data_IF_863246252121
#
_entry.id   IF_863246252121
#
_cell.length_a   1.000
_cell.length_b   1.000
_cell.length_c   1.000
_cell.angle_alpha   90.00
_cell.angle_beta   90.00
_cell.angle_gamma   90.00
#
_symmetry.space_group_name_H-M   'P 1'
#
loop_
_entity.id
_entity.type
_entity.pdbx_description
1 polymer ?
#
# COMPACT_ATOMS: atom_id res chain seq x y z
N UNK A 1 4.06 -5.48 -3.28
CA UNK A 1 4.90 -4.09 -3.59
C UNK A 1 4.97 -3.26 -2.77
N UNK A 2 4.01 -2.64 -2.82
CA UNK A 2 3.54 -1.28 -2.08
C UNK A 2 4.45 -1.36 -0.71
N UNK A 3 4.13 -2.77 -0.18
CA UNK A 3 4.96 -2.36 1.41
C UNK A 3 6.40 -2.85 1.62
N UNK A 4 6.93 -2.89 0.38
CA UNK A 4 8.21 -3.41 0.49
C UNK A 4 8.75 -2.70 0.58
N UNK A 5 9.04 -1.53 -0.29
CA UNK A 5 9.85 -0.23 -0.54
C UNK A 5 9.51 0.98 0.06
N UNK A 6 8.38 0.97 0.73
CA UNK A 6 7.94 2.31 1.64
C UNK A 6 7.77 2.14 3.37
N UNK A 7 8.28 2.89 3.89
CA UNK A 7 7.62 2.58 5.20
C UNK A 7 6.49 2.48 5.48
N UNK A 8 6.20 1.17 7.27
CA UNK A 8 5.13 0.67 7.03
C UNK A 8 4.58 2.16 7.59
N UNK A 9 4.87 2.86 8.65
CA UNK A 9 4.46 4.01 9.13
C UNK A 9 5.65 4.86 9.09
N UNK A 10 5.24 6.47 9.60
CA UNK A 10 5.92 7.21 9.44
C UNK A 10 5.29 8.57 10.27
N UNK A 11 5.97 8.78 11.36
CA UNK A 11 5.97 9.50 12.47
C UNK A 11 6.69 11.03 11.84
N UNK A 12 5.43 11.99 11.87
CA UNK A 12 6.05 13.65 11.72
C UNK A 12 5.67 14.15 12.85
N UNK A 13 6.97 14.62 13.28
CA UNK A 13 6.74 15.61 14.78
C UNK A 13 6.39 17.53 13.82
N UNK A 14 5.54 17.33 15.54
CA UNK A 14 5.08 18.76 14.84
C UNK A 14 5.74 20.26 15.53
N UNK A 15 6.00 20.20 16.64
CA UNK A 15 7.13 21.46 17.18
C UNK A 15 8.42 20.65 17.98
N UNK A 16 8.50 19.59 18.40
CA UNK A 16 9.07 18.59 19.01
C UNK A 16 10.27 17.61 18.64
N UNK A 17 11.19 17.52 18.28
CA UNK A 17 12.02 16.51 18.14
C UNK A 17 11.55 14.86 18.41
N UNK A 18 11.33 14.44 17.74
CA UNK A 18 11.53 12.70 17.84
C UNK A 18 12.28 12.02 18.84
N UNK A 19 12.00 11.46 20.37
CA UNK A 19 13.25 10.81 20.88
C UNK A 19 12.81 9.37 19.88
N UNK A 20 13.94 8.56 20.15
CA UNK A 20 14.43 7.45 19.34
C UNK A 20 14.22 6.24 20.15
N UNK A 21 12.76 5.31 19.62
CA UNK A 21 12.24 4.87 20.32
C UNK A 21 12.67 3.35 19.54
N UNK A 22 13.20 2.41 20.29
CA UNK A 22 13.61 0.62 19.82
C UNK A 22 12.98 0.04 20.65
N UNK A 23 11.94 -0.72 19.56
CA UNK A 23 10.62 -1.61 20.28
C UNK A 23 11.05 -3.20 19.91
N UNK A 24 10.89 -3.91 20.40
CA UNK A 24 11.10 -5.64 19.68
C UNK A 24 10.13 -6.03 18.71
N UNK A 25 9.07 -5.19 18.39
CA UNK A 25 8.34 -5.05 16.85
C UNK A 25 8.59 -4.12 16.45
N UNK A 26 10.12 -3.23 16.10
CA UNK A 26 10.13 -2.76 14.91
C UNK A 26 11.48 -3.72 14.29
N UNK A 27 11.16 -3.96 12.77
CA UNK A 27 12.53 -4.60 12.60
C UNK A 27 13.87 -3.32 12.14
N UNK A 28 13.06 -1.99 11.56
CA UNK A 28 14.33 -0.94 11.25
C UNK A 28 13.40 0.43 11.76
N UNK A 29 14.28 1.28 12.09
CA UNK A 29 13.99 2.72 12.56
C UNK A 29 14.83 3.34 11.73
N UNK A 30 14.26 4.88 10.53
CA UNK A 30 14.91 5.05 9.95
C UNK A 30 14.88 7.05 10.21
N UNK A 31 15.83 7.61 10.03
CA UNK A 31 15.33 9.12 9.91
C UNK A 31 15.42 9.75 8.45
N UNK A 32 14.37 10.32 8.12
CA UNK A 32 14.12 10.72 6.78
C UNK A 32 13.41 12.03 6.94
N UNK A 33 13.69 12.40 5.77
CA UNK A 33 12.61 14.10 5.02
C UNK A 33 12.50 14.22 3.91
N UNK A 34 11.44 14.69 3.58
CA UNK A 34 11.10 14.75 1.97
C UNK A 34 10.95 16.22 1.62
N UNK A 35 10.68 16.25 0.30
CA UNK A 35 10.31 17.54 -0.27
C UNK A 35 9.85 17.48 -1.85
N UNK A 36 9.02 18.51 -1.95
CA UNK A 36 8.94 18.33 -3.71
C UNK A 36 9.93 19.55 -4.36
N UNK A 37 10.35 19.05 -5.37
CA UNK A 37 10.92 19.57 -6.25
C UNK A 37 10.96 19.65 -7.73
N UNK A 38 11.57 20.05 -8.43
CA UNK A 38 11.61 20.10 -10.25
C UNK A 38 13.08 19.77 -10.26
N UNK A 39 13.25 18.79 -10.96
CA UNK A 39 14.74 18.22 -11.73
C UNK A 39 14.46 19.34 -13.43
N UNK A 40 15.18 19.84 -13.81
CA UNK A 40 15.74 20.59 -14.96
C UNK A 40 16.95 19.44 -15.94
N UNK A 41 15.98 18.84 -16.84
CA UNK A 41 17.21 18.04 -17.62
C UNK A 41 17.21 19.18 -18.81
N UNK A 42 17.84 18.74 -20.62
CA UNK A 42 18.21 19.91 -21.00
C UNK A 42 16.99 19.81 -21.94
N UNK A 43 16.25 19.51 -21.73
CA UNK A 43 15.19 19.03 -23.04
C UNK A 43 13.94 19.10 -22.35
N UNK A 44 13.20 18.53 -20.99
CA UNK A 44 12.42 18.56 -19.80
C UNK A 44 12.17 18.84 -18.56
N UNK A 45 11.66 18.82 -17.72
CA UNK A 45 11.50 19.30 -17.11
C UNK A 45 10.06 18.57 -16.17
N UNK A 46 10.43 17.50 -15.06
CA UNK A 46 9.36 17.13 -13.86
C UNK A 46 9.65 17.60 -12.68
N UNK A 47 8.15 17.89 -12.08
CA UNK A 47 7.84 17.48 -10.36
C UNK A 47 7.57 16.59 -9.79
N UNK A 48 9.05 16.16 -8.67
CA UNK A 48 9.20 14.82 -7.98
C UNK A 48 9.60 14.84 -6.50
N UNK A 49 9.27 13.92 -5.71
CA UNK A 49 9.61 13.99 -4.35
C UNK A 49 10.86 13.84 -4.28
N UNK A 50 11.46 14.54 -3.41
CA UNK A 50 12.78 14.09 -2.64
C UNK A 50 12.90 13.82 -1.74
N UNK A 51 13.40 12.59 -1.53
CA UNK A 51 13.50 11.67 -0.11
C UNK A 51 14.74 11.78 0.15
N UNK A 52 14.91 11.88 1.27
CA UNK A 52 16.65 11.98 2.14
C UNK A 52 16.53 11.15 2.88
N UNK A 53 17.77 10.66 2.88
CA UNK A 53 18.38 9.41 3.99
C UNK A 53 19.74 9.96 4.52
N UNK A 54 19.89 9.19 5.82
CA UNK A 54 22.17 9.53 5.67
C UNK A 54 22.02 8.09 4.87
N UNK A 55 23.30 8.33 4.43
CA UNK A 55 24.18 7.45 3.86
C UNK A 55 23.91 5.90 4.36
N UNK A 56 24.51 5.62 5.63
CA UNK A 56 24.05 4.22 6.03
C UNK A 56 22.76 3.54 6.23
N UNK A 57 21.81 4.40 6.28
CA UNK A 57 20.43 4.21 6.54
C UNK A 57 19.44 4.13 4.59
N UNK A 58 20.36 4.65 3.98
CA UNK A 58 19.94 4.33 2.16
C UNK A 58 20.28 3.12 2.05
N UNK A 59 21.57 2.59 2.59
CA UNK A 59 22.10 0.98 2.31
C UNK A 59 20.72 0.23 2.82
N UNK A 60 20.26 0.77 3.89
CA UNK A 60 19.26 -0.26 4.55
C UNK A 60 17.94 -0.69 4.12
N UNK A 61 17.60 0.27 3.05
CA UNK A 61 16.42 0.16 2.36
C UNK A 61 16.42 -0.77 1.26
N UNK A 62 15.33 -1.53 0.96
CA UNK A 62 14.79 -2.51 0.59
C UNK A 62 15.31 -2.25 -1.54
N UNK A 63 14.98 -1.36 -1.57
CA UNK A 63 15.22 -0.78 -2.82
C UNK A 63 16.70 -0.57 -3.05
N UNK A 64 17.61 -0.54 -2.21
CA UNK A 64 18.98 -0.82 -2.51
C UNK A 64 19.54 -2.40 -2.75
N UNK A 65 18.70 -3.13 -2.23
CA UNK A 65 19.06 -4.19 -2.10
C UNK A 65 18.44 -5.07 -3.11
N UNK A 66 17.90 -4.24 -3.89
CA UNK A 66 17.25 -5.26 -4.97
C UNK A 66 17.95 -5.46 -6.30
N UNK A 67 18.00 -6.32 -6.64
CA UNK A 67 18.59 -7.10 -8.04
C UNK A 67 18.58 -5.85 -9.17
N UNK A 68 17.62 -5.20 -9.39
CA UNK A 68 17.52 -4.06 -10.37
C UNK A 68 17.82 -2.35 -10.06
N UNK A 69 18.60 -2.87 -8.98
CA UNK A 69 19.25 -1.27 -8.31
C UNK A 69 20.48 -1.40 -9.09
N UNK A 70 20.81 -0.52 -10.18
CA UNK A 70 22.28 -0.03 -10.59
C UNK A 70 22.93 0.98 -10.38
N UNK A 71 24.32 0.95 -10.10
CA UNK A 71 24.83 1.96 -9.63
C UNK A 71 25.52 1.65 -8.09
N UNK A 72 26.07 2.88 -8.01
CA UNK A 72 26.44 3.20 -6.19
C UNK A 72 25.04 3.72 -5.37
N UNK A 73 25.44 3.34 -3.77
CA UNK A 73 24.33 2.92 -3.15
C UNK A 73 25.22 4.21 -1.86
N UNK A 74 26.39 5.16 -2.47
CA UNK A 74 26.59 6.05 -1.63
C UNK A 74 26.15 7.51 -1.91
N UNK A 75 25.56 7.61 -0.91
CA UNK A 75 24.84 9.44 -1.55
C UNK A 75 25.39 9.92 -0.18
N UNK A 76 26.64 10.87 -1.34
CA UNK A 76 27.31 11.81 -1.15
C UNK A 76 26.46 13.60 -1.40
N UNK A 77 26.97 14.46 -0.89
CA UNK A 77 26.30 15.36 -0.54
C UNK A 77 25.21 16.34 -1.79
N UNK A 78 26.02 15.76 -2.90
CA UNK A 78 25.95 16.10 -4.46
C UNK A 78 25.14 15.52 -5.71
N UNK A 79 25.16 14.27 -4.90
CA UNK A 79 24.54 12.84 -5.58
C UNK A 79 23.00 12.81 -4.96
N UNK A 80 22.74 12.02 -6.23
CA UNK A 80 20.80 11.88 -6.47
C UNK A 80 21.00 10.51 -6.76
N UNK A 81 19.94 9.35 -6.20
CA UNK A 81 19.49 8.08 -7.37
C UNK A 81 17.93 8.44 -7.72
N UNK A 82 18.01 8.17 -8.69
CA UNK A 82 16.75 8.38 -9.74
C UNK A 82 15.96 6.66 -10.09
N UNK A 83 14.25 7.01 -10.15
CA UNK A 83 14.09 5.65 -10.38
C UNK A 83 13.93 5.72 -12.16
N UNK A 84 13.50 4.46 -12.67
CA UNK A 84 14.23 3.99 -14.10
C UNK A 84 13.48 4.74 -14.38
N UNK A 85 12.11 4.75 -14.67
CA UNK A 85 11.09 5.82 -15.53
C UNK A 85 11.27 7.27 -15.74
N UNK A 86 11.85 7.73 -14.70
CA UNK A 86 12.21 9.09 -14.23
C UNK A 86 13.24 8.95 -15.07
N UNK A 87 15.08 8.55 -15.21
CA UNK A 87 15.32 8.22 -16.16
C UNK A 87 14.98 8.24 -17.62
N UNK A 88 14.22 7.26 -18.52
CA UNK A 88 13.66 7.69 -19.75
C UNK A 88 13.10 9.10 -19.93
N UNK A 89 12.29 9.44 -18.90
CA UNK A 89 11.46 10.34 -19.73
C UNK A 89 12.58 11.88 -19.47
N UNK A 90 13.43 11.98 -18.70
CA UNK A 90 14.22 12.93 -18.80
C UNK A 90 15.21 12.68 -20.10
N UNK A 91 15.55 11.12 -20.07
CA UNK A 91 17.08 10.91 -21.00
C UNK A 91 18.25 11.40 -20.34
N UNK A 92 18.41 10.68 -18.70
CA UNK A 92 19.64 11.03 -18.18
C UNK A 92 19.83 9.33 -17.60
N UNK A 93 21.35 9.35 -18.15
CA UNK A 93 21.56 7.96 -16.99
C UNK A 93 22.64 8.27 -15.96
N UNK A 94 23.51 7.09 -15.69
CA UNK A 94 24.55 7.15 -14.14
C UNK A 94 25.61 8.27 -14.49
N UNK A 95 25.99 8.99 -14.24
CA UNK A 95 27.15 10.16 -14.55
C UNK A 95 26.66 11.15 -15.07
N UNK A 96 25.26 11.64 -15.71
CA UNK A 96 25.01 13.20 -15.84
C UNK A 96 24.46 14.02 -14.76
N UNK A 97 24.77 15.07 -15.08
CA UNK A 97 24.30 15.91 -14.03
C UNK A 97 23.35 16.84 -14.59
N UNK A 98 22.31 16.83 -13.51
CA UNK A 98 21.21 17.52 -13.14
C UNK A 98 20.72 18.56 -12.54
N UNK A 99 20.21 19.45 -13.03
CA UNK A 99 19.67 20.54 -11.94
C UNK A 99 18.50 20.41 -11.02
N UNK A 100 18.39 20.67 -9.99
CA UNK A 100 17.19 20.09 -8.63
C UNK A 100 16.61 21.68 -8.46
N UNK A 101 15.70 22.08 -8.33
CA UNK A 101 15.03 23.41 -8.14
C UNK A 101 14.07 22.79 -7.39
N UNK A 102 14.28 24.18 -5.85
CA UNK A 102 13.30 24.45 -5.10
C UNK A 102 11.84 24.94 -5.23
N UNK A 103 10.78 25.01 -5.46
CA UNK A 103 9.87 26.11 -5.65
C UNK A 103 9.53 26.97 -4.17
N UNK A 104 10.21 26.50 -3.43
CA UNK A 104 10.13 26.87 -1.81
C UNK A 104 11.57 27.68 -2.12
N UNK A 105 11.11 29.15 -2.64
CA UNK A 105 12.91 29.92 -2.94
C UNK A 105 12.95 30.13 -1.75
N UNK A 106 14.31 31.08 -1.85
CA UNK A 106 14.70 31.88 -0.75
C UNK A 106 14.28 33.31 -1.02
N UNK A 107 14.03 33.78 0.16
CA UNK A 107 12.86 35.19 0.26
C UNK A 107 14.17 35.69 0.55
N UNK A 108 14.15 36.93 -0.57
CA UNK A 108 15.40 38.20 -0.59
C UNK A 108 14.75 39.64 -0.61
N UNK A 109 15.26 40.87 -0.43
CA UNK A 109 14.35 41.86 -0.39
C UNK A 109 13.64 42.23 -2.00
N UNK A 110 14.29 41.50 -3.01
CA UNK A 110 13.58 41.72 -4.33
C UNK A 110 12.84 40.77 -4.44
N UNK A 111 12.40 39.95 -3.37
CA UNK A 111 11.28 38.71 -3.93
C UNK A 111 11.72 37.39 -3.85
N UNK A 112 11.47 36.36 -3.78
CA UNK A 112 11.62 34.84 -3.63
C UNK A 112 11.91 34.04 -4.82
N UNK A 113 13.39 33.97 -4.73
CA UNK A 113 14.20 33.21 -5.85
C UNK A 113 14.34 31.87 -5.84
N UNK A 114 13.79 31.02 -6.36
CA UNK A 114 13.74 29.37 -6.48
C UNK A 114 15.14 29.28 -6.18
N UNK A 115 15.61 28.07 -5.41
CA UNK A 115 16.79 27.57 -5.45
C UNK A 115 17.14 26.02 -5.92
N UNK A 116 18.38 26.28 -6.56
CA UNK A 116 18.88 25.77 -7.74
C UNK A 116 20.36 25.38 -7.10
N UNK A 117 20.57 23.97 -7.26
CA UNK A 117 21.48 22.91 -6.95
C UNK A 117 21.71 22.01 -7.88
N UNK A 118 23.19 21.69 -8.28
CA UNK A 118 23.62 20.46 -9.35
C UNK A 118 23.87 19.44 -8.77
N UNK A 119 23.42 18.14 -9.35
CA UNK A 119 23.87 16.68 -8.48
C UNK A 119 23.92 15.77 -9.67
N UNK A 120 24.85 15.03 -9.11
CA UNK A 120 25.29 14.05 -10.14
C UNK A 120 24.66 12.71 -10.16
N UNK A 121 23.93 11.96 -11.19
CA UNK A 121 23.17 10.76 -10.83
C UNK A 121 23.88 9.37 -10.78
N UNK A 122 24.03 9.17 -9.02
CA UNK A 122 25.07 7.94 -9.07
C UNK A 122 24.24 6.35 -9.29
N UNK A 123 22.84 6.44 -9.33
CA UNK A 123 22.11 5.04 -9.46
C UNK A 123 21.06 4.92 -10.21
N UNK A 124 20.43 4.31 -10.61
CA UNK A 124 18.91 4.30 -10.73
C UNK A 124 18.46 2.95 -10.42
N UNK A 125 17.12 3.06 -10.35
CA UNK A 125 16.44 1.99 -9.42
C UNK A 125 14.90 1.53 -9.75
N UNK A 126 14.45 0.41 -10.06
CA UNK A 126 13.29 -0.07 -9.92
C UNK A 126 12.71 -0.55 -9.32
N UNK A 127 11.53 0.17 -8.82
CA UNK A 127 10.47 -0.45 -7.98
C UNK A 127 9.75 -2.01 -8.14
N UNK A 128 9.82 -1.86 -9.53
CA UNK A 128 8.23 -2.10 -9.87
C UNK A 128 6.90 -1.83 -10.14
N UNK A 129 7.00 -0.58 -9.71
CA UNK A 129 5.72 0.49 -9.55
C UNK A 129 6.27 1.57 -10.19
N UNK A 130 6.02 1.79 -12.13
CA UNK A 130 6.19 2.94 -12.30
C UNK A 130 5.96 3.81 -12.18
N UNK A 131 4.68 4.57 -11.38
CA UNK A 131 4.56 5.72 -10.97
C UNK A 131 5.43 6.41 -9.90
N UNK A 132 6.34 5.37 -9.27
CA UNK A 132 7.20 5.50 -7.86
C UNK A 132 8.41 5.62 -8.30
N UNK A 133 8.60 4.88 -9.55
CA UNK A 133 10.06 5.20 -10.26
C UNK A 133 10.09 6.88 -10.83
N UNK A 134 8.51 7.16 -11.34
CA UNK A 134 8.85 8.67 -12.29
C UNK A 134 8.39 9.63 -11.26
N UNK A 135 8.27 9.51 -9.84
CA UNK A 135 7.75 10.48 -9.36
C UNK A 135 8.68 11.13 -8.05
N UNK A 136 9.67 9.57 -7.89
CA UNK A 136 10.61 9.84 -6.87
C UNK A 136 11.90 9.57 -6.52
N UNK A 137 13.14 10.47 -6.14
CA UNK A 137 14.23 10.44 -6.47
C UNK A 137 14.92 10.59 -4.37
N UNK A 138 16.10 10.30 -4.26
CA UNK A 138 16.90 9.30 -3.10
C UNK A 138 17.86 10.42 -2.98
N UNK A 139 18.41 11.80 -2.09
CA UNK A 139 19.10 12.33 -1.83
C UNK A 139 19.74 12.43 -0.73
N UNK A 140 20.88 12.67 -0.40
CA UNK A 140 21.39 12.76 0.92
C UNK A 140 20.64 13.85 1.78
N UNK A 141 20.47 13.20 3.21
CA UNK A 141 19.40 13.55 4.32
C UNK A 141 19.96 15.39 4.64
N UNK A 142 21.34 15.55 5.14
CA UNK A 142 21.72 16.25 4.82
C UNK A 142 21.81 17.50 4.34
N UNK A 143 21.61 16.83 2.76
CA UNK A 143 21.62 17.84 1.82
C UNK A 143 20.03 18.40 1.19
N UNK A 144 18.97 17.11 1.73
CA UNK A 144 18.02 17.95 1.21
C UNK A 144 17.45 18.91 2.59
N UNK A 145 17.57 18.44 3.90
CA UNK A 145 17.99 19.86 4.62
C UNK A 145 17.93 20.98 4.56
N UNK A 146 19.53 21.09 4.24
CA UNK A 146 20.26 22.35 3.90
C UNK A 146 19.40 23.26 2.40
N UNK A 147 18.88 22.01 1.61
CA UNK A 147 18.32 22.61 0.09
C UNK A 147 16.71 23.19 0.46
N UNK A 148 16.06 22.77 1.46
CA UNK A 148 14.52 23.28 1.97
C UNK A 148 14.28 23.96 3.37
N UNK A 149 15.71 24.30 3.78
CA UNK A 149 15.98 25.14 4.64
C UNK A 149 15.05 24.77 6.58
N UNK A 150 15.12 22.56 5.78
CA UNK A 150 14.36 22.24 7.31
C UNK A 150 15.14 22.15 8.18
N UNK A 151 14.11 22.38 9.33
CA UNK A 151 14.84 22.21 10.89
C UNK A 151 15.45 20.45 11.01
N UNK A 152 16.69 20.27 11.21
CA UNK A 152 17.01 19.07 11.46
C UNK A 152 16.41 18.02 12.60
N UNK A 153 16.00 19.02 13.90
CA UNK A 153 15.38 18.44 14.82
C UNK A 153 13.94 17.90 14.43
N UNK A 154 13.31 18.40 13.52
CA UNK A 154 11.69 17.97 12.62
C UNK A 154 12.09 17.10 12.04
N UNK A 155 12.80 16.16 11.93
CA UNK A 155 13.03 14.60 11.20
C UNK A 155 12.13 13.74 11.35
N UNK A 156 11.78 13.11 9.89
CA UNK A 156 10.59 12.46 10.57
C UNK A 156 11.48 11.29 10.87
N UNK A 157 10.45 10.06 11.17
CA UNK A 157 11.18 8.34 11.90
C UNK A 157 10.05 7.46 10.97
N UNK A 158 10.66 7.15 10.35
CA UNK A 158 10.01 5.79 8.89
C UNK A 158 10.25 4.38 10.03
N UNK A 159 9.10 4.09 10.26
CA UNK A 159 9.22 2.71 10.99
C UNK A 159 8.75 1.08 9.74
N UNK A 160 9.62 0.06 9.94
CA UNK A 160 9.40 -0.66 9.60
C UNK A 160 9.21 -2.19 10.09
N UNK A 161 8.06 -2.56 10.54
CA UNK A 161 7.49 -3.72 11.64
C UNK A 161 8.02 -4.86 11.09
N UNK A 162 8.25 -6.14 12.13
CA UNK A 162 8.71 -7.64 11.51
C UNK A 162 7.08 -8.02 11.15
N UNK A 163 6.06 -7.55 11.68
CA UNK A 163 4.90 -7.97 10.52
C UNK A 163 3.54 -6.76 10.24
N UNK A 164 3.67 -6.63 9.21
CA UNK A 164 2.96 -5.31 9.02
C UNK A 164 1.80 -5.32 8.72
N UNK A 165 1.18 -6.24 8.79
CA UNK A 165 -0.48 -6.63 8.21
C UNK A 165 -1.19 -6.13 9.49
N UNK A 166 -0.80 -6.44 10.56
CA UNK A 166 -2.18 -5.36 11.27
C UNK A 166 -1.75 -3.65 11.58
N UNK A 167 -1.67 -3.30 10.66
CA UNK A 167 -1.17 -1.57 10.95
C UNK A 167 -2.00 -0.61 11.27
N UNK A 168 -2.86 -1.03 12.08
CA UNK A 168 -4.21 0.10 12.27
C UNK A 168 -3.49 -0.10 13.91
N UNK A 169 -3.16 -1.62 14.31
CA UNK A 169 -2.99 -1.77 15.73
C UNK A 169 -1.23 -1.11 15.84
N UNK A 170 -0.57 -1.42 15.03
CA UNK A 170 1.10 -0.46 15.02
C UNK A 170 0.64 1.61 14.85
N UNK A 171 -0.41 1.78 14.11
CA UNK A 171 -0.48 3.44 14.31
C UNK A 171 -1.08 3.54 15.44
N UNK A 172 -1.84 2.87 16.04
CA UNK A 172 -2.21 3.18 17.48
C UNK A 172 -1.58 3.41 18.67
N UNK A 173 -0.40 2.14 18.78
CA UNK A 173 0.76 2.32 19.47
C UNK A 173 1.43 3.16 18.90
N UNK A 174 1.96 3.64 18.05
CA UNK A 174 2.78 4.81 16.99
C UNK A 174 2.07 6.02 17.81
N UNK A 175 0.78 6.12 17.71
CA UNK A 175 0.32 7.40 18.72
C UNK A 175 0.16 7.56 20.10
N UNK A 176 0.35 6.71 20.68
CA UNK A 176 -0.13 6.41 22.23
C UNK A 176 1.36 6.81 22.43
N UNK A 177 2.37 5.82 22.13
CA UNK A 177 4.12 6.13 22.45
C UNK A 177 4.63 7.82 21.76
N UNK A 178 3.90 8.38 20.61
CA UNK A 178 4.43 9.38 20.25
C UNK A 178 3.17 10.80 20.12
N UNK A 179 2.98 11.34 21.62
CA UNK A 179 1.21 11.95 21.51
C UNK A 179 1.97 13.24 20.55
N UNK A 180 0.37 14.17 20.31
CA UNK A 180 0.91 15.41 19.33
C UNK A 180 1.91 14.91 18.04
N UNK A 181 2.01 13.89 17.54
CA UNK A 181 2.54 14.11 16.41
C UNK A 181 1.42 13.16 15.09
N UNK A 182 2.39 13.75 14.00
CA UNK A 182 1.48 12.62 12.81
C UNK A 182 1.72 11.88 12.59
N UNK A 183 0.84 10.81 12.42
CA UNK A 183 1.55 9.29 12.17
C UNK A 183 0.62 8.48 10.58
N UNK A 184 1.44 8.57 10.06
CA UNK A 184 0.80 7.99 8.58
C UNK A 184 1.53 6.55 8.32
N UNK A 185 0.36 5.55 8.11
CA UNK A 185 0.53 4.20 7.43
C UNK A 185 0.78 4.27 5.91
N UNK A 186 1.41 3.57 5.50
CA UNK A 186 1.25 2.96 4.14
C UNK A 186 -0.29 3.15 3.52
N UNK A 187 -1.03 2.04 4.53
CA UNK A 187 -2.69 2.31 4.04
C UNK A 187 -3.05 3.35 4.37
N UNK A 188 -3.07 4.56 5.01
CA UNK A 188 -3.40 6.17 4.61
C UNK A 188 -2.87 6.79 3.37
N UNK A 189 -1.57 6.47 3.14
CA UNK A 189 -0.98 6.98 1.44
C UNK A 189 -1.60 6.38 0.74
N UNK A 190 -2.51 5.48 0.74
CA UNK A 190 -3.64 4.76 -0.73
C UNK A 190 -4.83 4.40 -0.08
N UNK A 191 -4.70 5.74 0.81
CA UNK A 191 -6.62 5.21 0.99
C UNK A 191 -7.81 5.04 0.01
N UNK A 192 -7.38 5.70 -0.64
CA UNK A 192 -8.46 5.63 -2.10
C UNK A 192 -8.48 4.46 -2.92
N UNK A 193 -7.15 3.89 -2.74
CA UNK A 193 -7.01 2.20 -3.20
C UNK A 193 -7.40 1.44 -2.37
N UNK A 194 -7.69 1.80 -0.91
CA UNK A 194 -7.99 1.03 -0.18
C UNK A 194 -9.59 0.89 0.30
N UNK A 195 -10.19 2.51 -0.59
CA UNK A 195 -11.49 2.18 -0.29
C UNK A 195 -12.19 2.12 -1.43
N UNK A 196 -11.62 2.08 -2.94
CA UNK A 196 -12.15 1.34 -3.60
C UNK A 196 -12.30 -0.30 -3.52
N UNK A 197 -11.21 -0.80 -2.78
CA UNK A 197 -11.20 -2.53 -2.81
C UNK A 197 -12.00 -2.82 -1.58
N UNK A 198 -12.21 -1.93 -0.50
CA UNK A 198 -13.50 -2.35 0.19
C UNK A 198 -14.52 -2.35 -0.44
N UNK A 199 -15.22 -1.26 -1.31
CA UNK A 199 -16.39 -1.09 -2.02
C UNK A 199 -16.77 -2.55 -2.83
N UNK A 200 -15.34 -2.63 -3.85
CA UNK A 200 -15.54 -3.81 -4.58
C UNK A 200 -15.96 -5.22 -3.50
N UNK A 201 -15.59 -5.58 -2.26
CA UNK A 201 -15.36 -6.72 -1.41
C UNK A 201 -17.12 -6.17 -1.26
N UNK A 202 -17.61 -5.27 -0.96
CA UNK A 202 -19.10 -5.39 -0.52
C UNK A 202 -19.92 -5.51 -1.51
N UNK A 203 -19.62 -4.93 -2.79
CA UNK A 203 -20.20 -5.19 -4.07
C UNK A 203 -20.38 -6.65 -4.19
N UNK A 204 -19.20 -7.62 -4.57
CA UNK A 204 -18.91 -8.82 -4.66
C UNK A 204 -19.84 -9.81 -3.73
N UNK A 205 -19.79 -9.41 -2.39
CA UNK A 205 -20.34 -9.76 -1.17
C UNK A 205 -21.96 -9.91 -1.19
N UNK A 206 -22.45 -8.00 -1.63
CA UNK A 206 -24.24 -8.45 -1.96
C UNK A 206 -24.96 -9.37 -3.43
N UNK A 207 -23.78 -9.33 -3.86
CA UNK A 207 -23.83 -10.34 -5.63
C UNK A 207 -24.13 -11.64 -5.17
N UNK A 208 -22.89 -11.77 -4.17
CA UNK A 208 -22.86 -13.32 -3.94
C UNK A 208 -24.31 -13.71 -3.10
N UNK A 209 -24.49 -12.85 -2.20
CA UNK A 209 -25.61 -13.22 -1.20
C UNK A 209 -27.42 -13.39 -2.19
N UNK A 210 -27.20 -12.55 -3.07
CA UNK A 210 -28.64 -12.58 -3.96
C UNK A 210 -28.16 -13.90 -4.95
N UNK A 211 -27.72 -14.03 -5.39
CA UNK A 211 -27.41 -15.57 -5.75
C UNK A 211 -27.84 -16.59 -5.02
N UNK A 212 -27.59 -16.72 -3.68
CA UNK A 212 -27.62 -17.48 -2.91
C UNK A 212 -28.95 -17.34 -2.47
N UNK A 213 -29.71 -16.28 -2.32
CA UNK A 213 -31.12 -16.33 -2.29
C UNK A 213 -32.24 -16.87 -3.13
N UNK A 214 -31.71 -16.46 -4.50
CA UNK A 214 -32.27 -17.04 -5.85
C UNK A 214 -32.27 -18.25 -5.68
N UNK A 215 -31.20 -18.94 -4.96
CA UNK A 215 -30.76 -20.11 -5.28
C UNK A 215 -31.66 -20.83 -4.45
N UNK A 216 -31.74 -20.32 -3.12
CA UNK A 216 -32.48 -21.03 -2.42
C UNK A 216 -34.24 -20.90 -2.17
N UNK A 217 -34.83 -19.97 -3.06
CA UNK A 217 -35.83 -20.02 -3.71
C UNK A 217 -36.35 -20.94 -4.59
N UNK A 218 -35.01 -21.24 -5.53
CA UNK A 218 -35.73 -22.17 -6.68
C UNK A 218 -35.42 -23.41 -5.68
N UNK A 219 -34.87 -23.95 -4.66
CA UNK A 219 -35.15 -25.04 -4.15
C UNK A 219 -36.44 -25.22 -3.34
N UNK A 220 -36.60 -24.34 -2.81
CA UNK A 220 -37.60 -24.41 -1.84
C UNK A 220 -38.65 -24.90 -3.29
N UNK A 221 -39.14 -23.50 -3.77
CA UNK A 221 -40.17 -24.17 -5.01
C UNK A 221 -40.40 -25.45 -5.45
N UNK A 222 -39.59 -25.98 -5.91
CA UNK A 222 -38.69 -27.37 -6.28
C UNK A 222 -39.32 -28.55 -5.11
N UNK A 223 -38.91 -28.14 -4.11
CA UNK A 223 -39.10 -28.90 -3.46
C UNK A 223 -40.82 -28.94 -2.42
N UNK A 224 -41.46 -27.94 -2.62
CA UNK A 224 -42.94 -27.46 -2.46
C UNK A 224 -43.79 -27.85 -3.67
N UNK A 225 -43.21 -28.04 -4.95
CA UNK A 225 -44.00 -28.98 -6.09
C UNK A 225 -44.19 -30.24 -5.57
N UNK A 226 -43.21 -30.81 -5.39
CA UNK A 226 -42.68 -32.10 -5.19
C UNK A 226 -43.61 -32.94 -4.05
N UNK A 227 -43.54 -31.65 -2.81
CA UNK A 227 -44.73 -32.29 -1.68
C UNK A 227 -45.60 -32.86 -2.23
N UNK A 228 -45.85 -31.24 -2.75
CA UNK A 228 -47.69 -31.09 -3.14
C UNK A 228 -48.19 -32.30 -3.94
N UNK A 229 -47.21 -32.65 -4.99
CA UNK A 229 -47.68 -33.87 -5.76
C UNK A 229 -47.73 -35.41 -4.76
N UNK A 230 -46.75 -35.44 -3.81
CA UNK A 230 -46.76 -36.13 -3.04
C UNK A 230 -47.88 -36.43 -2.28
N UNK A 231 -48.21 -35.95 -1.41
CA UNK A 231 -49.19 -35.83 -1.01
C UNK A 231 -50.52 -35.86 -1.33
N UNK A 232 -51.07 -35.86 -2.24
CA UNK A 232 -51.75 -36.57 -3.36
C UNK A 232 -51.88 -37.25 -3.56
N UNK A 233 -50.76 -38.34 -3.57
CA UNK A 233 -50.40 -39.66 -3.69
C UNK A 233 -50.89 -40.06 -2.42
N UNK A 234 -50.05 -39.45 -1.59
CA UNK A 234 -50.31 -40.31 -0.42
C UNK A 234 -51.82 -40.40 0.67
N UNK A 235 -52.56 -39.24 0.24
CA UNK A 235 -53.84 -39.07 0.31
C UNK A 235 -55.03 -40.50 -0.42
N UNK A 236 -54.29 -40.89 -1.56
CA UNK A 236 -55.24 -41.77 -2.09
C UNK A 236 -54.59 -43.30 -1.09
N UNK A 237 -53.35 -43.36 -0.90
CA UNK A 237 -52.75 -44.69 -0.41
C UNK A 237 -53.50 -44.76 1.23
N UNK A 238 -54.11 -43.80 2.12
CA UNK A 238 -54.79 -43.59 3.16
C UNK A 238 -55.54 -43.81 3.08
N UNK A 239 -56.75 -43.45 1.90
CA UNK A 239 -57.84 -43.62 2.07
C UNK A 239 -58.32 -45.14 1.27
N UNK A 240 -57.46 -45.88 0.94
CA UNK A 240 -57.50 -47.16 0.95
C UNK A 240 -56.49 -47.70 2.20
N UNK A 241 -56.96 -47.22 3.15
CA UNK A 241 -56.44 -47.80 4.58
C UNK A 241 -54.97 -48.21 5.30
N UNK A 242 -53.95 -47.66 4.17
CA UNK A 242 -52.59 -47.75 4.33
C UNK A 242 -52.02 -46.87 5.62
N UNK A 243 -51.55 -47.60 6.39
CA UNK A 243 -50.82 -46.92 7.60
C UNK A 243 -49.55 -45.78 7.16
N UNK A 244 -49.74 -45.05 8.55
CA UNK A 244 -48.36 -43.78 8.45
C UNK A 244 -47.12 -44.74 8.02
N UNK A 245 -46.53 -45.66 8.72
CA UNK A 245 -45.53 -46.42 9.01
C UNK A 245 -45.69 -47.20 7.74
N UNK A 246 -46.21 -47.84 6.93
CA UNK A 246 -46.24 -48.15 5.17
C UNK A 246 -45.72 -47.96 4.52
N UNK A 247 -46.12 -46.27 4.28
CA UNK A 247 -46.13 -44.94 3.68
C UNK A 247 -44.63 -44.75 3.84
N UNK A 248 -44.21 -44.60 4.91
CA UNK A 248 -42.56 -44.42 5.14
C UNK A 248 -41.84 -45.01 4.53
N UNK A 249 -42.36 -46.55 5.29
CA UNK A 249 -41.01 -47.62 5.09
C UNK A 249 -40.87 -47.97 3.30
N UNK A 250 -42.24 -47.72 2.03
CA UNK A 250 -41.64 -47.86 1.24
C UNK A 250 -41.20 -46.68 0.65
N UNK A 251 -41.10 -45.62 1.17
CA UNK A 251 -40.59 -44.03 0.46
C UNK A 251 -39.31 -43.76 0.67
N UNK A 252 -38.83 -44.83 1.74
CA UNK A 252 -37.23 -44.65 2.30
C UNK A 252 -36.65 -45.95 1.42
N UNK A 253 -37.31 -47.32 1.04
CA UNK A 253 -36.84 -47.69 0.10
C UNK A 253 -36.49 -47.91 -1.08
N UNK A 254 -37.39 -47.45 -1.78
CA UNK A 254 -37.55 -46.76 -2.92
C UNK A 254 -36.02 -46.10 -3.64
N UNK A 255 -35.14 -45.20 -2.32
CA UNK A 255 -34.24 -44.85 -2.75
C UNK A 255 -32.60 -45.87 -2.56
N UNK A 256 -33.43 -46.93 -2.00
CA UNK A 256 -32.24 -48.11 -2.14
C UNK A 256 -31.73 -48.81 -3.29
N UNK A 257 -31.57 -48.11 -4.36
CA UNK A 257 -31.29 -49.37 -5.55
C UNK A 257 -30.18 -49.51 -5.47
N UNK A 258 -30.58 -51.37 -5.42
CA UNK A 258 -29.14 -51.98 -5.23
C UNK A 258 -28.39 -52.05 -6.71
N UNK A 259 -27.07 -51.61 -6.44
CA UNK A 259 -25.40 -51.80 -7.41
C UNK A 259 -25.38 -53.12 -8.05
N UNK A 260 -25.58 -53.53 -8.98
CA UNK A 260 -24.80 -54.30 -9.68
C UNK A 260 -23.90 -53.74 -10.15
#
# INVERSE_FOLDING_TARGET
KIVGFNAHAVVKPYDKPLVFMSDKDFAKVIFSNDGEAVILSKQNTKGILLKGYLKNDFKKLEITNNQKYFGSTDLKNNSISIGKDLSFLLNIDIGDQITIMSPSGVQTIVGSFPRQDKFEVISIFDSGIGEFNENVAYINLNTLESFFDKNKDLRFTEYYFKDPKNIEYHKKNLLDLFPGTYVYTWADLNESLFSALKVERNVMFIILSLIIIVAAFNIISGLTILVKNKTRDIGILKSIGVTNTSVSYTHLRAHETPRY
#
